data_IF_875684557338
#
_entry.id   IF_875684557338
#
_cell.length_a   1.000
_cell.length_b   1.000
_cell.length_c   1.000
_cell.angle_alpha   90.00
_cell.angle_beta   90.00
_cell.angle_gamma   90.00
#
_symmetry.space_group_name_H-M   'P 1'
#
loop_
_entity.id
_entity.type
_entity.pdbx_description
1 polymer ?
#
# COMPACT_ATOMS: atom_id res chain seq x y z
N UNK A 1 24.21 -12.30 -26.30
CA UNK A 1 24.40 -12.00 -25.01
C UNK A 1 23.30 -10.60 -24.70
N UNK A 2 22.79 -10.03 -25.30
CA UNK A 2 21.99 -8.74 -24.89
C UNK A 2 20.47 -8.53 -25.40
N UNK A 3 19.61 -9.38 -25.76
CA UNK A 3 18.70 -9.60 -26.18
C UNK A 3 17.94 -10.36 -24.98
N UNK A 4 18.50 -11.18 -24.23
CA UNK A 4 16.83 -11.58 -23.35
C UNK A 4 17.36 -10.85 -22.27
N UNK A 5 18.33 -10.28 -22.15
CA UNK A 5 18.59 -9.21 -20.37
C UNK A 5 17.86 -8.17 -20.64
N UNK A 6 17.23 -7.42 -21.78
CA UNK A 6 16.69 -6.40 -22.17
C UNK A 6 14.68 -6.98 -22.29
N UNK A 7 14.36 -7.95 -22.68
CA UNK A 7 13.49 -8.75 -22.24
C UNK A 7 13.14 -9.06 -20.91
N UNK A 8 13.88 -9.38 -20.16
CA UNK A 8 13.56 -9.59 -18.77
C UNK A 8 13.40 -8.89 -18.12
N UNK A 9 14.16 -7.60 -18.41
CA UNK A 9 14.40 -6.12 -17.68
C UNK A 9 12.86 -5.61 -17.90
N UNK A 10 12.73 -5.24 -19.18
CA UNK A 10 11.56 -5.09 -19.50
C UNK A 10 10.58 -5.13 -19.28
N UNK A 11 10.25 -6.80 -19.09
CA UNK A 11 9.10 -7.15 -18.70
C UNK A 11 8.46 -6.73 -17.05
N UNK A 12 9.77 -7.45 -16.24
CA UNK A 12 9.57 -6.66 -14.88
C UNK A 12 9.47 -5.58 -14.68
N UNK A 13 10.50 -4.28 -15.61
CA UNK A 13 9.87 -2.91 -15.50
C UNK A 13 8.15 -2.87 -16.13
N UNK A 14 7.54 -3.41 -17.05
CA UNK A 14 6.24 -3.29 -17.04
C UNK A 14 5.09 -3.91 -16.11
N UNK A 15 6.03 -5.01 -15.28
CA UNK A 15 5.27 -5.61 -14.23
C UNK A 15 5.11 -4.86 -12.91
N UNK A 16 6.27 -4.41 -13.01
CA UNK A 16 6.53 -3.05 -11.67
C UNK A 16 5.71 -1.60 -11.63
N UNK A 17 5.79 -1.16 -13.70
CA UNK A 17 4.69 0.05 -13.24
C UNK A 17 3.11 -0.25 -13.48
N UNK A 18 2.90 -1.42 -13.90
CA UNK A 18 1.93 -1.79 -14.09
C UNK A 18 1.30 -2.32 -12.41
N UNK A 19 1.96 -2.76 -11.75
CA UNK A 19 1.17 -2.84 -10.00
C UNK A 19 1.23 -0.78 -9.77
N UNK A 20 2.35 0.06 -9.71
CA UNK A 20 2.30 0.71 -9.51
C UNK A 20 1.13 1.40 -9.66
N UNK A 21 0.90 1.98 -11.40
CA UNK A 21 -0.36 2.08 -11.34
C UNK A 21 -1.79 1.43 -10.93
N UNK A 22 -1.75 0.50 -10.89
CA UNK A 22 -2.68 -0.56 -9.93
C UNK A 22 -3.20 0.27 -8.66
N UNK A 23 -2.25 0.11 -7.83
CA UNK A 23 -2.12 0.42 -6.46
C UNK A 23 -2.68 1.87 -6.43
N UNK A 24 -2.06 2.93 -7.37
CA UNK A 24 -1.83 4.24 -7.42
C UNK A 24 -3.70 4.52 -7.43
N UNK A 25 -4.21 3.72 -8.74
CA UNK A 25 -5.96 3.55 -8.75
C UNK A 25 -6.75 3.57 -7.72
N UNK A 26 -6.38 2.55 -6.67
CA UNK A 26 -6.78 1.78 -5.55
C UNK A 26 -6.64 2.99 -4.47
N UNK A 27 -5.46 4.10 -4.58
CA UNK A 27 -5.36 4.88 -3.29
C UNK A 27 -6.42 5.53 -3.79
N UNK A 28 -6.45 6.27 -4.83
CA UNK A 28 -6.79 7.39 -5.33
C UNK A 28 -8.58 7.43 -5.24
N UNK A 29 -8.91 5.97 -5.66
CA UNK A 29 -10.30 5.41 -6.03
C UNK A 29 -10.66 5.71 -4.51
N UNK A 30 -10.18 4.99 -3.47
CA UNK A 30 -10.58 4.28 -2.20
C UNK A 30 -11.24 5.49 -0.66
N UNK A 31 -11.01 6.91 -1.53
CA UNK A 31 -11.36 7.84 -0.71
C UNK A 31 -12.88 7.50 -0.84
N UNK A 32 -14.00 7.03 -1.73
CA UNK A 32 -15.05 6.98 -1.85
C UNK A 32 -14.92 5.89 -1.14
N UNK A 33 -15.98 5.59 -0.09
CA UNK A 33 -16.22 4.48 0.70
C UNK A 33 -16.83 3.47 -0.32
N UNK A 34 -17.71 3.61 -1.31
CA UNK A 34 -17.89 3.33 -2.45
C UNK A 34 -17.22 2.09 -3.16
N UNK A 35 -16.29 2.46 -3.44
CA UNK A 35 -15.05 2.07 -4.25
C UNK A 35 -14.60 1.13 -3.43
N UNK A 36 -14.53 1.71 -1.91
CA UNK A 36 -13.35 0.75 -0.69
C UNK A 36 -14.21 -0.10 -0.66
N UNK A 37 -15.30 -0.66 -0.61
CA UNK A 37 -15.82 -1.78 -0.36
C UNK A 37 -15.84 -2.78 -2.04
N UNK A 38 -15.79 -2.24 -2.64
CA UNK A 38 -15.51 -2.90 -4.00
C UNK A 38 -14.22 -3.49 -4.14
N UNK A 39 -13.19 -2.65 -3.57
CA UNK A 39 -11.66 -2.95 -3.74
C UNK A 39 -11.37 -4.43 -2.33
N UNK A 40 -12.36 -4.00 -1.57
CA UNK A 40 -12.07 -5.11 -0.21
C UNK A 40 -12.73 -6.24 -1.03
N UNK A 41 -14.15 -6.51 -1.44
CA UNK A 41 -14.57 -7.07 -1.77
C UNK A 41 -13.64 -8.11 -3.22
N UNK A 42 -12.60 -7.60 -3.87
CA UNK A 42 -11.79 -8.22 -5.14
C UNK A 42 -10.34 -8.32 -4.37
N UNK A 43 -9.98 -9.01 -3.35
CA UNK A 43 -9.16 -8.88 -2.28
C UNK A 43 -8.02 -7.94 -2.77
N UNK A 44 -8.51 -6.59 -2.63
CA UNK A 44 -7.63 -5.09 -2.87
C UNK A 44 -6.17 -5.33 -1.60
N UNK A 45 -6.85 -5.93 -0.56
CA UNK A 45 -6.16 -5.73 0.81
C UNK A 45 -5.02 -6.17 0.71
N UNK A 46 -5.02 -7.74 0.71
CA UNK A 46 -3.96 -8.28 0.10
C UNK A 46 -3.06 -8.29 -0.75
N UNK A 47 -3.36 -7.63 -1.64
CA UNK A 47 -2.89 -7.28 -3.05
C UNK A 47 -1.93 -5.89 -2.28
N UNK A 48 -2.18 -5.10 -1.34
CA UNK A 48 -2.27 -3.75 -1.54
C UNK A 48 -0.60 -4.03 0.37
N UNK A 49 -1.24 -4.72 0.51
CA UNK A 49 -0.18 -5.44 1.56
C UNK A 49 1.21 -5.92 1.23
N UNK A 50 0.77 -6.72 0.20
CA UNK A 50 2.11 -6.89 -0.98
C UNK A 50 2.97 -5.90 -1.32
N UNK A 51 2.55 -5.08 -1.64
CA UNK A 51 2.90 -3.62 -2.51
C UNK A 51 3.57 -2.97 -1.10
N UNK A 52 3.47 -3.28 0.37
CA UNK A 52 4.42 -2.68 0.91
C UNK A 52 5.84 -3.12 0.35
N UNK A 53 6.05 -4.25 0.68
CA UNK A 53 7.58 -4.74 0.36
C UNK A 53 8.12 -4.76 -1.21
N UNK A 54 7.33 -3.87 -2.03
CA UNK A 54 8.00 -3.40 -3.33
C UNK A 54 8.92 -2.55 -3.18
N UNK A 55 9.92 -2.89 -4.03
CA UNK A 55 11.14 -1.67 -4.62
C UNK A 55 10.72 -0.38 -5.12
N UNK A 56 9.62 -0.31 -5.57
CA UNK A 56 9.14 0.80 -6.23
C UNK A 56 8.42 1.79 -5.36
N UNK A 57 9.38 2.62 -4.70
CA UNK A 57 8.88 3.55 -3.86
C UNK A 57 7.60 4.18 -3.81
N UNK A 58 6.83 4.80 -5.11
CA UNK A 58 5.58 5.21 -5.74
C UNK A 58 4.64 4.17 -5.20
N UNK A 59 5.14 2.83 -5.35
CA UNK A 59 3.82 1.52 -5.15
C UNK A 59 3.74 1.33 -3.64
N UNK A 60 4.57 1.87 -2.63
CA UNK A 60 4.94 1.32 -1.40
C UNK A 60 4.08 2.99 -0.63
N UNK A 61 4.05 4.23 -1.42
CA UNK A 61 3.62 5.37 -1.13
C UNK A 61 1.85 5.20 -1.13
N UNK A 62 1.52 4.57 -2.81
CA UNK A 62 0.03 4.12 -2.92
C UNK A 62 -0.48 3.18 -1.89
N UNK A 63 0.27 2.05 -1.41
CA UNK A 63 -0.21 1.58 -0.49
C UNK A 63 0.22 1.99 1.21
N UNK A 64 0.42 3.01 1.20
CA UNK A 64 0.64 3.31 2.70
C UNK A 64 -0.81 4.35 2.23
N UNK A 65 -1.02 5.38 1.31
CA UNK A 65 -2.18 6.11 0.91
C UNK A 65 -3.74 5.13 0.74
N UNK A 66 -3.54 3.86 0.26
CA UNK A 66 -4.92 3.14 0.57
C UNK A 66 -5.42 2.73 1.64
N UNK A 67 -4.28 2.25 2.56
CA UNK A 67 -4.73 1.73 4.12
C UNK A 67 -5.36 3.27 5.22
N UNK A 68 -4.78 4.00 4.50
CA UNK A 68 -5.04 5.36 5.30
C UNK A 68 -6.75 5.69 5.50
N UNK A 69 -7.23 5.21 4.15
CA UNK A 69 -8.82 5.27 3.13
C UNK A 69 -9.33 3.72 3.62
N UNK A 70 -8.79 2.48 3.17
CA UNK A 70 -9.13 1.29 3.39
C UNK A 70 -9.81 0.94 4.71
N UNK A 71 -8.99 1.18 5.94
CA UNK A 71 -9.29 0.53 6.86
C UNK A 71 -10.46 1.21 7.35
N UNK A 72 -10.93 0.02 7.81
CA UNK A 72 -12.54 0.01 8.96
C UNK A 72 -13.21 -0.58 8.94
N UNK A 73 -14.29 -0.33 10.78
CA UNK A 73 -14.37 -1.67 11.16
C UNK A 73 -14.64 -3.21 10.49
N UNK A 74 -14.60 -3.09 9.17
CA UNK A 74 -15.24 -4.63 8.50
C UNK A 74 -13.86 -5.24 8.29
N UNK A 75 -12.67 -4.74 7.83
CA UNK A 75 -11.57 -5.38 7.64
C UNK A 75 -10.42 -4.78 8.20
N UNK A 76 -10.37 -4.11 9.85
CA UNK A 76 -9.60 -3.71 10.59
C UNK A 76 -8.80 -5.00 11.63
N UNK A 77 -9.34 -6.30 11.42
CA UNK A 77 -8.63 -7.10 11.65
C UNK A 77 -7.82 -8.15 10.39
N UNK A 78 -8.17 -7.56 9.08
CA UNK A 78 -6.96 -7.86 8.22
C UNK A 78 -5.97 -6.94 8.13
N UNK A 79 -6.58 -5.65 7.79
CA UNK A 79 -5.25 -4.56 7.75
C UNK A 79 -4.75 -4.34 8.96
N UNK A 80 -5.19 -3.97 10.47
CA UNK A 80 -4.49 -4.22 11.69
C UNK A 80 -3.64 -5.43 11.99
N UNK A 81 -3.52 -6.42 11.54
CA UNK A 81 -2.45 -7.68 11.30
C UNK A 81 -1.12 -7.23 11.93
N UNK A 82 -0.23 -8.09 13.24
CA UNK A 82 0.83 -7.61 13.77
C UNK A 82 1.85 -7.42 12.65
N UNK A 83 1.55 -7.92 11.92
CA UNK A 83 2.86 -7.75 10.71
C UNK A 83 2.81 -6.80 10.03
N UNK A 84 1.62 -6.61 9.55
CA UNK A 84 1.59 -5.52 9.16
C UNK A 84 1.27 -3.88 9.55
N UNK A 85 1.34 -3.99 11.04
CA UNK A 85 1.38 -2.44 11.50
C UNK A 85 2.98 -2.49 12.29
N UNK A 86 3.82 -3.78 12.05
CA UNK A 86 5.35 -3.91 12.10
C UNK A 86 5.53 -2.90 11.06
N UNK A 87 5.53 -3.57 9.91
CA UNK A 87 6.12 -2.63 8.60
C UNK A 87 5.38 -1.23 8.92
N UNK A 88 4.27 -1.08 8.76
CA UNK A 88 3.92 0.17 9.07
C UNK A 88 4.72 0.99 9.80
N UNK A 89 4.68 0.79 11.31
CA UNK A 89 5.60 1.50 12.28
C UNK A 89 7.09 2.21 11.70
N UNK A 90 7.90 0.51 11.03
CA UNK A 90 9.04 0.78 10.06
C UNK A 90 9.06 2.04 9.33
N UNK A 91 8.31 1.68 8.55
CA UNK A 91 7.95 3.17 7.69
C UNK A 91 7.59 4.45 8.36
N UNK A 92 7.33 4.57 9.52
CA UNK A 92 6.71 5.64 10.23
C UNK A 92 7.83 6.32 10.92
N UNK A 93 9.13 5.18 10.82
CA UNK A 93 10.62 5.48 11.85
C UNK A 93 11.23 5.82 10.45
N UNK A 94 11.03 5.75 9.51
CA UNK A 94 12.12 5.95 7.67
C UNK A 94 12.28 7.27 7.30
N UNK A 95 13.88 7.52 7.22
CA UNK A 95 14.26 8.86 6.73
C UNK A 95 13.28 9.17 5.23
N UNK A 96 12.67 8.51 4.70
CA UNK A 96 11.94 9.01 3.69
C UNK A 96 10.56 9.88 4.10
N UNK A 97 10.04 10.98 4.35
CA UNK A 97 9.45 12.05 4.52
C UNK A 97 8.11 11.28 4.21
N UNK A 98 7.77 11.23 2.75
CA UNK A 98 6.29 10.66 2.34
C UNK A 98 6.14 9.28 3.32
N UNK A 99 6.77 8.20 3.05
CA UNK A 99 6.19 7.17 4.25
C UNK A 99 6.22 7.37 5.44
N UNK A 100 7.19 8.40 5.83
CA UNK A 100 6.77 8.45 7.71
C UNK A 100 5.48 9.40 8.00
N UNK A 101 5.44 10.23 6.51
CA UNK A 101 4.13 10.98 6.94
C UNK A 101 2.92 9.95 6.92
N UNK A 102 2.83 9.00 6.21
CA UNK A 102 1.67 8.44 5.65
C UNK A 102 1.44 7.44 6.52
N UNK A 103 2.42 6.86 6.98
CA UNK A 103 2.26 6.00 7.96
C UNK A 103 2.11 6.37 9.95
N UNK A 104 2.49 7.98 9.65
CA UNK A 104 2.06 7.96 11.13
C UNK A 104 1.07 8.89 11.00
N UNK A 105 0.15 9.06 9.88
CA UNK A 105 -0.85 9.85 9.76
C UNK A 105 -2.16 8.36 9.63
N UNK A 106 -1.83 7.05 9.42
CA UNK A 106 -2.31 6.06 9.48
C UNK A 106 -2.26 6.03 10.68
N UNK A 107 -1.57 5.42 11.44
CA UNK A 107 -1.56 4.51 13.32
C UNK A 107 -2.24 5.35 13.70
N UNK A 108 -1.75 7.21 13.80
CA UNK A 108 -2.75 8.02 14.55
C UNK A 108 -4.44 8.49 14.40
N UNK A 109 -4.77 7.78 12.99
CA UNK A 109 -5.96 7.47 12.86
C UNK A 109 -6.63 5.73 12.84
N UNK A 110 -5.66 4.77 12.99
CA UNK A 110 -6.69 3.51 13.30
C UNK A 110 -5.63 2.91 14.09
N UNK A 111 -5.00 2.88 14.76
CA UNK A 111 -3.92 2.39 15.68
C UNK A 111 -4.03 2.63 17.17
N UNK A 112 -3.57 4.22 16.91
CA UNK A 112 -3.17 5.23 18.23
C UNK A 112 -5.21 5.15 19.24
N UNK A 113 -5.11 4.27 19.89
CA UNK A 113 -5.80 4.44 21.17
C UNK A 113 -5.29 5.45 22.33
N UNK A 114 -6.00 6.41 22.88
CA UNK A 114 -5.92 7.04 23.44
C UNK A 114 -4.56 8.43 23.10
N UNK A 115 -5.28 9.35 23.21
CA UNK A 115 -4.57 10.61 24.34
C UNK A 115 -5.75 11.22 25.11
#
# INVERSE_FOLDING_TARGET
>A
MSFILFYHTNILLSCEKLVEFGIGNISNSCVDPANGAIITQCDGIPLAIQCLSSPVINTVNYALGAFYYLCNKANREEILKPEVVDVIERYAASQNVSFSNLAKAFLDKHVSKDK
#
